data_IF_351801001083
#
_entry.id   IF_351801001083
#
_cell.length_a   1.000
_cell.length_b   1.000
_cell.length_c   1.000
_cell.angle_alpha   90.00
_cell.angle_beta   90.00
_cell.angle_gamma   90.00
#
_symmetry.space_group_name_H-M   'P 1'
#
loop_
_entity.id
_entity.type
_entity.pdbx_description
1 polymer ?
#
# COMPACT_ATOMS: atom_id res chain seq x y z
N UNK A 1 -45.31 19.85 -49.05
CA UNK A 1 -45.28 20.19 -47.59
C UNK A 1 -44.16 19.52 -47.06
N UNK A 2 -43.36 20.53 -46.71
CA UNK A 2 -42.37 20.70 -45.31
C UNK A 2 -41.46 19.77 -44.98
N UNK A 3 -40.25 20.66 -45.95
CA UNK A 3 -38.71 20.15 -45.43
C UNK A 3 -38.13 19.61 -44.20
N UNK A 4 -37.42 18.66 -44.04
CA UNK A 4 -36.81 18.31 -42.74
C UNK A 4 -35.85 17.74 -43.17
N UNK A 5 -34.37 18.68 -43.43
CA UNK A 5 -32.82 17.94 -43.37
C UNK A 5 -32.29 17.98 -42.39
N UNK A 6 -31.83 16.65 -41.52
CA UNK A 6 -31.21 16.03 -40.67
C UNK A 6 -29.72 15.64 -41.22
N UNK A 7 -28.81 17.00 -41.18
CA UNK A 7 -27.89 16.49 -41.38
C UNK A 7 -26.93 16.10 -40.19
N UNK A 8 -25.89 14.76 -39.94
CA UNK A 8 -25.54 14.47 -38.60
C UNK A 8 -24.46 15.51 -38.52
N UNK A 9 -24.47 16.59 -36.99
CA UNK A 9 -23.57 17.14 -36.27
C UNK A 9 -22.19 15.80 -35.97
N UNK A 10 -20.99 16.50 -36.51
CA UNK A 10 -19.82 15.84 -35.90
C UNK A 10 -19.28 16.12 -34.66
N UNK A 11 -19.50 15.57 -33.63
CA UNK A 11 -18.93 16.63 -32.28
C UNK A 11 -17.88 15.87 -32.41
N UNK A 12 -16.56 16.54 -32.75
CA UNK A 12 -15.34 16.43 -32.87
C UNK A 12 -14.83 16.68 -31.29
N UNK A 13 -14.02 16.57 -30.52
CA UNK A 13 -13.89 16.97 -29.37
C UNK A 13 -12.53 16.99 -29.91
N UNK A 14 -11.82 18.09 -29.95
CA UNK A 14 -10.17 18.21 -29.73
C UNK A 14 -9.74 18.70 -28.85
N UNK A 15 -9.09 17.14 -28.07
CA UNK A 15 -8.32 16.55 -27.66
C UNK A 15 -7.06 16.89 -28.36
N UNK A 16 -6.53 18.19 -27.66
CA UNK A 16 -5.20 18.13 -28.20
C UNK A 16 -3.94 17.39 -27.34
N UNK A 17 -3.75 16.40 -28.01
CA UNK A 17 -2.35 15.74 -27.95
C UNK A 17 -1.66 16.62 -28.58
N UNK A 18 -0.64 16.89 -27.70
CA UNK A 18 0.98 17.68 -27.61
C UNK A 18 2.34 16.34 -27.81
N UNK A 19 2.27 15.33 -28.47
CA UNK A 19 3.44 14.59 -28.08
C UNK A 19 4.62 15.02 -27.95
N UNK A 20 5.00 14.09 -26.85
CA UNK A 20 6.20 14.06 -26.16
C UNK A 20 7.84 14.79 -27.13
N UNK A 21 8.59 15.99 -26.91
CA UNK A 21 9.99 15.87 -27.54
C UNK A 21 10.78 16.29 -26.44
N UNK A 22 11.84 15.14 -26.17
CA UNK A 22 13.01 15.21 -25.24
C UNK A 22 13.92 16.00 -26.01
N UNK A 23 14.26 17.24 -25.31
CA UNK A 23 15.55 17.74 -25.37
C UNK A 23 15.82 18.59 -24.36
N UNK A 24 17.43 18.18 -23.80
CA UNK A 24 17.78 18.65 -22.37
C UNK A 24 18.06 20.44 -22.77
N UNK A 25 18.11 20.73 -21.13
CA UNK A 25 18.52 22.09 -21.13
C UNK A 25 19.80 22.42 -20.71
N UNK A 26 20.37 22.91 -21.76
CA UNK A 26 21.29 23.50 -22.12
C UNK A 26 21.52 24.59 -21.35
N UNK A 27 22.77 24.70 -20.19
CA UNK A 27 22.83 26.09 -19.25
C UNK A 27 22.84 27.28 -19.87
N UNK A 28 22.63 28.00 -19.40
CA UNK A 28 23.68 29.44 -19.75
C UNK A 28 23.38 30.39 -18.53
N UNK A 29 24.14 30.70 -17.59
CA UNK A 29 24.03 31.58 -16.37
C UNK A 29 23.66 33.32 -16.89
N UNK A 30 22.45 33.55 -16.37
CA UNK A 30 22.88 35.33 -16.52
C UNK A 30 22.64 35.64 -14.63
N UNK A 31 23.91 36.29 -14.81
CA UNK A 31 23.89 36.96 -13.48
C UNK A 31 23.08 38.19 -13.12
N UNK A 32 22.53 38.41 -11.83
CA UNK A 32 22.43 39.54 -10.96
C UNK A 32 21.30 40.50 -11.93
N UNK A 33 20.71 40.53 -10.94
CA UNK A 33 19.87 41.73 -9.43
C UNK A 33 19.25 41.57 -8.51
N UNK A 34 19.77 41.83 -7.34
CA UNK A 34 19.02 42.10 -6.06
C UNK A 34 17.22 42.23 -6.02
N UNK A 35 16.47 41.39 -5.11
CA UNK A 35 14.92 41.54 -5.25
C UNK A 35 14.81 40.31 -3.44
N UNK A 36 15.22 40.86 -2.72
CA UNK A 36 14.48 39.67 -1.59
C UNK A 36 13.20 40.05 -1.36
N UNK A 37 11.94 39.20 -2.35
CA UNK A 37 11.10 38.75 -2.04
C UNK A 37 11.00 37.53 -1.14
N UNK A 38 10.40 37.80 0.25
CA UNK A 38 9.72 37.24 1.10
C UNK A 38 9.20 36.14 0.62
N UNK A 39 8.38 35.26 0.75
CA UNK A 39 7.66 33.92 0.15
C UNK A 39 6.09 34.62 1.03
N UNK A 40 5.48 35.48 0.23
CA UNK A 40 4.02 36.11 0.81
C UNK A 40 2.97 34.70 1.00
N UNK A 41 2.91 34.54 2.25
CA UNK A 41 1.69 33.19 2.77
C UNK A 41 0.18 33.43 1.42
N UNK A 42 0.52 32.36 0.76
CA UNK A 42 -0.65 32.31 -0.39
C UNK A 42 -1.68 32.01 0.26
N UNK A 43 -2.43 32.36 1.16
CA UNK A 43 -3.67 32.15 1.63
C UNK A 43 -4.92 32.13 0.07
N UNK A 44 -4.09 31.25 -0.53
CA UNK A 44 -5.52 31.26 -1.28
C UNK A 44 -6.30 30.37 -0.53
N UNK A 45 -8.17 30.30 -0.87
CA UNK A 45 -8.99 29.48 -0.15
C UNK A 45 -8.19 28.45 -0.85
N UNK A 46 -8.14 27.39 0.35
CA UNK A 46 -7.87 25.82 0.15
C UNK A 46 -9.13 25.26 -0.16
N UNK A 47 -9.33 24.86 -1.81
CA UNK A 47 -10.47 24.46 -2.18
C UNK A 47 -10.21 23.22 -1.22
N UNK A 48 -11.82 23.17 -1.63
CA UNK A 48 -12.59 22.06 -0.65
C UNK A 48 -12.12 20.51 -0.84
N UNK A 49 -11.58 20.10 -2.06
CA UNK A 49 -11.25 19.14 -2.32
C UNK A 49 -9.64 18.63 -2.32
N UNK A 50 -8.67 19.95 -1.50
CA UNK A 50 -7.72 20.07 -1.42
C UNK A 50 -7.23 19.50 -0.32
N UNK A 51 -8.37 20.54 0.32
CA UNK A 51 -8.66 20.21 2.29
C UNK A 51 -8.67 18.51 2.34
N UNK A 52 -9.90 17.85 1.60
CA UNK A 52 -10.06 16.10 1.50
C UNK A 52 -8.87 15.49 1.38
N UNK A 53 -8.16 16.12 -0.01
CA UNK A 53 -7.14 15.47 -0.40
C UNK A 53 -6.04 15.23 0.85
N UNK A 54 -5.73 16.20 1.57
CA UNK A 54 -4.38 16.32 2.21
C UNK A 54 -4.86 15.33 3.85
N UNK A 55 -5.94 15.54 4.11
CA UNK A 55 -7.12 14.93 5.07
C UNK A 55 -6.50 13.01 4.93
N UNK A 56 -7.17 13.00 3.97
CA UNK A 56 -7.26 11.56 2.80
C UNK A 56 -5.36 11.01 3.52
N UNK A 57 -4.75 11.88 2.51
CA UNK A 57 -3.21 11.84 3.14
C UNK A 57 -2.85 11.58 4.35
N UNK A 58 -3.14 12.38 5.64
CA UNK A 58 -3.27 12.36 6.59
C UNK A 58 -2.86 10.82 7.49
N UNK A 59 -4.91 10.34 7.19
CA UNK A 59 -4.98 9.47 7.59
C UNK A 59 -4.35 8.10 7.07
N UNK A 60 -3.76 8.17 5.72
CA UNK A 60 -3.04 7.10 5.63
C UNK A 60 -1.63 6.77 6.17
N UNK A 61 -1.17 7.94 6.29
CA UNK A 61 0.13 7.67 7.15
C UNK A 61 -0.17 7.97 8.18
N UNK A 62 -0.97 7.69 9.15
CA UNK A 62 -1.25 7.80 10.42
C UNK A 62 -1.13 6.26 10.53
N UNK A 63 -1.71 5.56 9.69
CA UNK A 63 -2.17 4.34 9.84
C UNK A 63 -0.95 3.13 8.59
N UNK A 64 -0.32 3.95 8.41
CA UNK A 64 1.37 3.25 7.67
C UNK A 64 1.85 3.40 8.95
N UNK A 65 2.05 4.33 9.74
CA UNK A 65 3.23 4.93 10.72
C UNK A 65 2.65 3.21 12.00
N UNK A 66 1.48 3.24 12.25
CA UNK A 66 1.00 2.20 13.03
C UNK A 66 1.30 0.88 12.82
N UNK A 67 1.07 0.83 11.41
CA UNK A 67 1.60 -0.81 10.76
C UNK A 67 2.85 -0.88 10.72
N UNK A 68 3.80 0.31 10.64
CA UNK A 68 5.41 0.18 10.82
C UNK A 68 6.03 -0.39 12.67
N UNK A 69 5.07 -0.08 13.68
CA UNK A 69 5.26 -0.31 14.76
C UNK A 69 5.04 -1.76 15.18
N UNK A 70 3.57 -2.38 14.49
CA UNK A 70 3.22 -3.79 14.29
C UNK A 70 4.12 -4.61 13.48
N UNK A 71 4.53 -4.55 13.06
CA UNK A 71 5.64 -5.33 11.84
C UNK A 71 6.83 -5.49 12.24
N UNK A 72 6.91 -6.83 12.36
CA UNK A 72 8.85 -6.82 12.68
C UNK A 72 9.65 -6.06 11.48
N UNK A 73 10.65 -5.39 12.70
CA UNK A 73 11.30 -4.58 11.29
C UNK A 73 10.49 -3.32 10.02
N UNK A 74 9.62 -3.39 10.82
CA UNK A 74 8.56 -2.70 9.86
C UNK A 74 9.12 -1.17 9.15
N UNK A 75 9.79 -0.10 10.26
CA UNK A 75 10.35 0.89 10.18
C UNK A 75 11.94 1.29 9.47
N UNK A 76 12.75 -0.30 8.79
CA UNK A 76 13.66 -0.21 8.22
C UNK A 76 13.39 -0.28 7.07
N UNK A 77 12.30 -0.73 6.20
CA UNK A 77 12.21 -1.68 5.16
C UNK A 77 11.59 -0.41 4.33
N UNK A 78 11.57 -0.49 3.36
CA UNK A 78 10.59 0.28 2.24
C UNK A 78 9.32 -0.10 2.33
N UNK A 79 8.26 0.74 1.91
CA UNK A 79 6.40 0.43 1.85
C UNK A 79 6.39 -1.03 1.53
N UNK A 80 6.94 -1.39 -0.01
CA UNK A 80 6.16 -2.48 -0.72
C UNK A 80 6.72 -3.22 0.06
N UNK A 81 8.45 -3.67 0.71
CA UNK A 81 8.58 -4.42 1.13
C UNK A 81 7.94 -4.73 2.78
N UNK A 82 7.14 -3.65 3.56
CA UNK A 82 6.70 -3.74 4.83
C UNK A 82 4.84 -4.47 4.60
N UNK A 83 4.22 -3.96 3.55
CA UNK A 83 2.82 -4.53 2.97
C UNK A 83 3.47 -5.99 2.78
N UNK A 84 4.09 -6.30 2.34
CA UNK A 84 4.70 -7.59 1.86
C UNK A 84 5.01 -8.67 3.43
N UNK A 85 6.08 -7.88 4.46
CA UNK A 85 6.32 -8.68 5.47
C UNK A 85 5.00 -8.91 6.15
N UNK A 86 4.08 -7.71 6.41
CA UNK A 86 2.97 -7.33 6.76
C UNK A 86 1.68 -8.75 6.72
N UNK A 87 1.79 -8.84 5.50
CA UNK A 87 0.37 -10.42 5.03
C UNK A 87 1.66 -11.61 5.66
N UNK A 88 3.34 -11.73 5.63
CA UNK A 88 4.02 -12.50 5.99
C UNK A 88 3.40 -12.95 7.67
N UNK A 89 3.51 -12.11 8.69
CA UNK A 89 3.49 -11.90 9.78
C UNK A 89 1.97 -12.06 10.14
N UNK A 90 0.95 -11.64 9.66
CA UNK A 90 -0.33 -11.98 10.06
C UNK A 90 -0.36 -13.52 9.94
N UNK A 91 -0.02 -14.17 8.48
CA UNK A 91 0.10 -15.63 8.21
C UNK A 91 0.76 -16.70 9.24
N UNK A 92 1.92 -15.32 10.09
CA UNK A 92 2.66 -16.41 11.11
C UNK A 92 1.61 -15.94 12.74
N UNK A 93 1.08 -15.24 12.87
CA UNK A 93 0.48 -15.24 14.06
C UNK A 93 -0.44 -16.10 14.10
N UNK A 94 -1.45 -16.20 12.44
CA UNK A 94 -2.02 -16.89 12.55
C UNK A 94 -1.71 -18.57 13.12
N UNK A 95 -0.73 -18.86 12.43
CA UNK A 95 -0.03 -20.60 13.00
C UNK A 95 0.43 -20.37 14.04
N UNK A 96 0.80 -19.68 14.86
CA UNK A 96 1.37 -19.63 16.33
C UNK A 96 -0.34 -19.94 17.40
N UNK A 97 -1.36 -19.25 16.56
CA UNK A 97 -2.72 -19.58 17.03
C UNK A 97 -2.96 -20.71 17.14
N UNK A 98 -2.78 -21.49 15.79
CA UNK A 98 -3.10 -22.95 15.39
C UNK A 98 -2.55 -23.84 16.17
N UNK A 99 -0.90 -23.58 16.25
CA UNK A 99 -0.07 -24.55 16.92
C UNK A 99 -0.27 -24.53 18.85
N UNK A 100 -1.10 -23.48 19.24
CA UNK A 100 -1.32 -23.04 20.40
C UNK A 100 -2.79 -23.50 21.23
N UNK A 101 -3.88 -23.50 19.73
CA UNK A 101 -4.88 -24.11 19.84
C UNK A 101 -4.68 -25.74 19.81
N UNK A 102 -3.49 -26.52 19.02
CA UNK A 102 -3.99 -27.67 18.68
C UNK A 102 -3.64 -28.73 20.22
N UNK A 103 -4.73 -28.78 20.65
CA UNK A 103 -4.92 -29.92 22.18
C UNK A 103 -3.95 -31.01 22.29
N UNK A 104 -3.51 -31.76 21.45
CA UNK A 104 -2.55 -32.82 21.56
C UNK A 104 -1.08 -32.45 21.01
N UNK A 105 -0.79 -31.14 21.08
CA UNK A 105 0.54 -30.67 20.89
C UNK A 105 1.34 -30.06 22.06
N UNK A 106 0.47 -29.83 23.13
CA UNK A 106 1.02 -29.27 24.36
C UNK A 106 1.00 -30.24 25.57
N UNK A 107 2.03 -31.03 26.17
CA UNK A 107 1.21 -31.10 27.32
C UNK A 107 0.23 -30.88 28.73
N UNK A 108 -0.84 -31.70 29.02
CA UNK A 108 -1.43 -31.50 29.95
C UNK A 108 -0.24 -30.97 30.93
N UNK A 109 -0.48 -30.44 32.11
CA UNK A 109 0.51 -30.49 33.25
C UNK A 109 1.00 -31.40 33.73
N UNK A 110 2.59 -31.33 33.66
CA UNK A 110 3.61 -32.16 34.45
C UNK A 110 4.40 -33.23 32.83
N UNK A 111 3.87 -32.63 31.86
CA UNK A 111 5.10 -33.93 30.81
C UNK A 111 6.06 -32.39 30.82
N UNK A 112 7.03 -33.01 29.58
CA UNK A 112 8.14 -32.85 29.55
C UNK A 112 7.90 -31.73 28.02
N UNK A 113 8.37 -30.25 27.90
CA UNK A 113 8.18 -29.83 26.79
C UNK A 113 8.62 -30.27 25.23
N UNK A 114 7.58 -29.89 24.29
CA UNK A 114 8.15 -30.45 23.07
C UNK A 114 9.73 -29.62 22.92
N UNK A 115 10.51 -30.31 21.82
CA UNK A 115 11.68 -29.99 21.54
C UNK A 115 11.23 -29.30 20.10
N UNK A 116 12.51 -28.22 19.54
CA UNK A 116 12.06 -28.21 18.57
C UNK A 116 12.16 -28.73 17.23
N UNK A 117 12.41 -30.29 17.11
CA UNK A 117 11.97 -31.02 15.99
C UNK A 117 10.88 -31.04 16.17
N UNK A 118 9.97 -31.72 17.08
CA UNK A 118 8.98 -31.73 17.66
C UNK A 118 7.62 -30.38 17.03
N UNK A 119 8.15 -29.34 17.55
CA UNK A 119 6.97 -28.05 17.11
C UNK A 119 7.71 -27.92 15.78
N UNK A 120 8.47 -28.54 14.61
CA UNK A 120 8.60 -28.26 13.24
C UNK A 120 7.72 -29.14 12.88
N UNK A 121 7.48 -30.42 13.28
CA UNK A 121 6.76 -31.43 12.54
C UNK A 121 5.47 -31.12 12.25
N UNK A 122 5.13 -30.37 13.88
CA UNK A 122 3.46 -30.40 14.16
C UNK A 122 3.11 -29.26 12.88
N UNK A 123 3.84 -28.17 13.22
CA UNK A 123 4.03 -26.90 12.03
C UNK A 123 3.67 -27.78 10.78
N UNK A 124 4.46 -28.52 10.07
CA UNK A 124 4.48 -29.16 9.14
C UNK A 124 3.05 -29.91 8.78
N UNK A 125 2.64 -30.88 9.57
CA UNK A 125 1.60 -31.46 9.72
C UNK A 125 0.30 -30.69 9.80
N UNK A 126 0.23 -29.24 10.75
CA UNK A 126 -0.93 -28.32 10.11
C UNK A 126 -0.82 -27.30 9.19
N UNK A 127 0.50 -27.00 8.43
CA UNK A 127 0.33 -26.46 7.23
C UNK A 127 -0.07 -27.55 5.92
N UNK A 128 0.19 -29.03 5.84
CA UNK A 128 -0.49 -29.83 5.22
C UNK A 128 -1.55 -30.19 5.44
N UNK A 129 -2.54 -30.07 6.75
CA UNK A 129 -3.70 -30.36 6.61
C UNK A 129 -4.65 -29.43 6.00
N UNK A 130 -4.49 -28.15 6.22
CA UNK A 130 -5.10 -26.93 5.79
C UNK A 130 -4.87 -27.05 4.40
N UNK A 131 -4.05 -27.67 3.34
CA UNK A 131 -3.70 -27.51 2.04
C UNK A 131 -5.16 -28.45 1.45
N UNK A 132 -4.84 -29.92 2.23
CA UNK A 132 -6.08 -30.88 1.65
C UNK A 132 -7.25 -30.71 1.57
N UNK A 133 -7.75 -29.33 2.78
CA UNK A 133 -9.37 -29.25 2.15
C UNK A 133 -9.59 -27.82 1.41
N UNK A 134 -8.44 -27.10 1.33
CA UNK A 134 -8.63 -26.12 -0.10
C UNK A 134 -8.40 -27.11 -1.03
N UNK A 135 -7.95 -27.98 -1.54
CA UNK A 135 -7.76 -28.47 -2.81
C UNK A 135 -9.15 -29.43 -2.80
N UNK A 136 -9.69 -29.75 -2.36
CA UNK A 136 -11.32 -30.54 -2.05
C UNK A 136 -12.55 -29.96 -2.64
N UNK A 137 -12.15 -29.01 -3.05
CA UNK A 137 -13.33 -28.10 -3.61
C UNK A 137 -13.28 -27.62 -5.09
#
# INVERSE_FOLDING_TARGET
>A
SRYGSISPKPTGNKRSYTGESIQPPSKKPSSGTSGKAKPKPTNSPKDPQSLAAKNRRERISERLKVLQELVPNGTKVDLVTMLEKAIGYVKFLQLQVKVLAADEFWPAQGGKAPDISQVKEAIDAILSSSQRDRNSN
#
